data_IF_552091145135
#
_entry.id   IF_552091145135
#
_cell.length_a   1.000
_cell.length_b   1.000
_cell.length_c   1.000
_cell.angle_alpha   90.00
_cell.angle_beta   90.00
_cell.angle_gamma   90.00
#
_symmetry.space_group_name_H-M   'P 1'
#
loop_
_entity.id
_entity.type
_entity.pdbx_description
1 polymer ?
#
# COMPACT_ATOMS: atom_id res chain seq x y z
N UNK A 1 24.66 15.10 -3.99
CA UNK A 1 24.89 13.61 -4.44
C UNK A 1 26.17 13.17 -3.55
N UNK A 2 26.58 13.89 -2.96
CA UNK A 2 28.08 13.30 -2.18
C UNK A 2 26.37 13.31 -0.57
N UNK A 3 26.02 14.00 -0.02
CA UNK A 3 25.53 13.66 1.30
C UNK A 3 24.49 12.50 0.94
N UNK A 4 23.53 12.10 0.18
CA UNK A 4 22.98 10.95 0.21
C UNK A 4 23.91 9.50 0.25
N UNK A 5 25.01 9.71 -0.12
CA UNK A 5 26.20 8.57 -0.39
C UNK A 5 26.36 8.13 1.31
N UNK A 6 26.85 9.58 1.82
CA UNK A 6 27.11 9.46 2.98
C UNK A 6 25.80 8.88 4.03
N UNK A 7 24.59 9.50 3.70
CA UNK A 7 23.73 8.77 4.58
C UNK A 7 23.79 7.04 4.56
N UNK A 8 23.57 7.04 3.65
CA UNK A 8 23.64 5.30 3.44
C UNK A 8 25.00 4.66 4.09
N UNK A 9 26.03 5.11 4.33
CA UNK A 9 27.34 4.43 4.73
C UNK A 9 26.78 4.46 6.00
N UNK A 10 26.50 6.27 6.84
CA UNK A 10 26.16 6.22 8.09
C UNK A 10 24.97 5.07 8.73
N UNK A 11 23.98 4.46 7.81
CA UNK A 11 23.03 3.84 8.58
C UNK A 11 23.51 2.31 8.42
N UNK A 12 24.35 2.12 7.29
CA UNK A 12 25.17 0.69 7.33
C UNK A 12 25.97 0.45 8.46
N UNK A 13 26.43 1.31 9.32
CA UNK A 13 27.43 0.83 10.10
C UNK A 13 28.54 1.36 10.30
N UNK A 14 29.07 2.30 9.75
CA UNK A 14 30.15 3.32 9.90
C UNK A 14 31.41 3.16 9.42
N UNK A 15 31.68 1.44 8.95
CA UNK A 15 32.56 1.20 8.26
C UNK A 15 32.74 0.90 6.89
N UNK A 16 33.03 1.37 5.88
CA UNK A 16 33.29 1.31 4.53
C UNK A 16 32.36 2.80 3.67
N UNK A 17 33.39 2.25 1.95
CA UNK A 17 32.87 3.42 1.35
C UNK A 17 31.90 2.85 0.67
N UNK A 18 30.48 3.40 -0.13
CA UNK A 18 29.86 3.07 -0.99
C UNK A 18 29.28 4.20 -2.08
N UNK A 19 29.99 4.15 -3.71
CA UNK A 19 29.89 5.41 -4.43
C UNK A 19 28.13 4.99 -4.57
N UNK A 20 28.01 6.60 -4.80
CA UNK A 20 26.93 6.58 -5.18
C UNK A 20 26.54 6.63 -6.43
N UNK A 21 25.75 5.52 -6.74
CA UNK A 21 25.43 5.33 -8.08
C UNK A 21 24.60 6.75 -8.47
N UNK A 22 24.89 7.27 -9.26
CA UNK A 22 24.44 8.39 -10.02
C UNK A 22 23.32 7.18 -11.08
N UNK A 23 21.85 7.97 -10.77
CA UNK A 23 20.94 7.17 -11.45
C UNK A 23 21.65 7.53 -12.96
N UNK A 24 22.73 6.95 -13.89
CA UNK A 24 22.97 7.02 -14.70
C UNK A 24 21.66 7.57 -15.53
N UNK A 25 22.05 8.88 -16.73
CA UNK A 25 21.23 8.72 -17.46
C UNK A 25 21.23 7.94 -18.13
N UNK A 26 20.07 7.49 -18.74
CA UNK A 26 19.76 6.31 -19.08
C UNK A 26 20.33 6.43 -20.51
N UNK A 27 21.44 4.92 -20.38
CA UNK A 27 22.28 4.94 -21.64
C UNK A 27 20.51 4.32 -22.80
N UNK A 28 20.39 4.34 -24.09
CA UNK A 28 20.03 4.07 -24.79
C UNK A 28 19.37 2.56 -24.60
N UNK A 29 19.69 2.14 -23.83
CA UNK A 29 19.33 0.54 -23.58
C UNK A 29 18.58 0.54 -22.51
N UNK A 30 18.81 1.42 -21.64
CA UNK A 30 17.53 1.72 -20.17
C UNK A 30 16.31 1.89 -20.61
N UNK A 31 16.23 3.04 -21.48
CA UNK A 31 15.34 3.53 -22.31
C UNK A 31 14.25 2.30 -22.95
N UNK A 32 15.21 1.98 -24.15
CA UNK A 32 14.37 0.86 -24.87
C UNK A 32 13.96 -0.41 -23.75
N UNK A 33 14.82 -0.91 -23.00
CA UNK A 33 14.07 -1.82 -21.81
C UNK A 33 12.69 -1.64 -20.98
N UNK A 34 12.98 -0.36 -20.66
CA UNK A 34 11.44 0.29 -19.96
C UNK A 34 10.39 0.93 -20.93
N UNK A 35 10.60 0.88 -21.98
CA UNK A 35 9.53 1.38 -23.15
C UNK A 35 8.82 -0.52 -23.24
N UNK A 36 10.06 -1.37 -23.42
CA UNK A 36 9.43 -2.62 -23.98
C UNK A 36 8.74 -3.49 -22.34
N UNK A 37 9.01 -3.08 -21.31
CA UNK A 37 8.80 -3.34 -19.97
C UNK A 37 7.42 -2.69 -19.70
N UNK A 38 7.10 -1.39 -19.92
CA UNK A 38 5.78 -0.72 -20.43
C UNK A 38 4.57 -0.84 -21.56
N UNK A 39 5.54 -1.40 -22.26
CA UNK A 39 4.56 -2.03 -23.16
C UNK A 39 4.00 -3.46 -23.04
N UNK A 40 4.77 -4.56 -22.45
CA UNK A 40 4.59 -5.77 -22.13
C UNK A 40 3.74 -5.83 -20.37
N UNK A 41 3.60 -4.76 -19.67
CA UNK A 41 2.33 -4.72 -18.31
C UNK A 41 1.18 -4.46 -19.18
N UNK A 42 1.20 -2.91 -20.06
CA UNK A 42 0.22 -2.77 -21.13
C UNK A 42 -0.95 -4.51 -21.51
N UNK A 43 -0.07 -5.10 -22.29
CA UNK A 43 -0.46 -6.15 -23.04
C UNK A 43 -0.83 -7.14 -21.76
N UNK A 44 -0.18 -7.37 -20.84
CA UNK A 44 -0.76 -8.09 -19.53
C UNK A 44 -1.99 -8.11 -19.05
N UNK A 45 -1.73 -6.65 -18.59
CA UNK A 45 -3.40 -6.01 -18.37
C UNK A 45 -4.14 -6.57 -19.04
N UNK A 46 -4.43 -6.87 -20.61
CA UNK A 46 -5.47 -6.82 -21.18
C UNK A 46 -5.44 -8.51 -21.22
N UNK A 47 -4.17 -9.29 -21.13
CA UNK A 47 -4.33 -10.87 -21.40
C UNK A 47 -4.92 -11.22 -19.98
N UNK A 48 -4.86 -10.34 -18.72
CA UNK A 48 -5.67 -11.15 -17.83
C UNK A 48 -4.12 -12.10 -17.06
N UNK A 49 -2.92 -11.61 -17.41
CA UNK A 49 -1.56 -11.59 -16.74
C UNK A 49 -1.38 -10.96 -15.16
N UNK A 50 -1.77 -10.55 -14.88
CA UNK A 50 -1.42 -10.00 -13.17
C UNK A 50 -2.95 -11.46 -12.63
N UNK A 51 -2.18 -11.22 -11.24
CA UNK A 51 -2.74 -11.78 -9.82
C UNK A 51 -3.17 -11.12 -8.56
N UNK A 52 -3.55 -11.54 -8.06
CA UNK A 52 -3.28 -10.88 -6.45
C UNK A 52 -2.97 -12.00 -5.71
N UNK A 53 -1.77 -11.85 -5.02
CA UNK A 53 -1.71 -12.98 -4.10
C UNK A 53 -2.43 -12.38 -2.62
N UNK A 54 -3.06 -12.99 -1.51
CA UNK A 54 -3.68 -12.67 -0.27
C UNK A 54 -2.54 -12.97 0.52
N UNK A 55 -1.98 -11.98 1.32
CA UNK A 55 -1.34 -12.21 2.57
C UNK A 55 -2.56 -12.27 4.16
N UNK A 56 -2.32 -13.03 4.83
CA UNK A 56 -3.67 -13.25 5.72
C UNK A 56 -2.86 -12.09 6.70
N UNK A 57 -3.72 -11.31 7.49
CA UNK A 57 -3.70 -10.56 8.64
C UNK A 57 -4.44 -11.34 9.95
N UNK A 58 -3.64 -11.36 10.59
CA UNK A 58 -3.99 -11.83 12.23
C UNK A 58 -3.69 -11.14 13.07
N UNK A 59 -5.25 -11.20 14.17
CA UNK A 59 -5.24 -10.68 15.63
C UNK A 59 -4.26 -11.37 16.15
N UNK A 60 -3.45 -10.83 17.31
CA UNK A 60 -2.17 -10.64 17.44
C UNK A 60 -3.20 -11.57 19.32
N UNK A 61 -4.10 -11.44 19.40
CA UNK A 61 -4.59 -11.86 20.76
C UNK A 61 -5.50 -12.97 20.62
N UNK A 62 -5.77 -13.54 19.59
CA UNK A 62 -6.89 -14.42 19.29
C UNK A 62 -6.12 -15.93 18.23
N UNK A 63 -5.57 -15.28 17.58
CA UNK A 63 -4.29 -15.76 16.31
C UNK A 63 -5.54 -16.58 15.26
N UNK A 64 -6.43 -15.35 15.20
CA UNK A 64 -7.87 -15.75 13.95
C UNK A 64 -7.62 -14.86 12.98
N UNK A 65 -7.21 -15.27 11.69
CA UNK A 65 -7.44 -14.52 10.36
C UNK A 65 -8.42 -13.56 10.58
N UNK A 66 -8.46 -11.81 10.77
CA UNK A 66 -9.17 -10.81 10.60
C UNK A 66 -9.32 -10.13 9.01
N UNK A 67 -8.72 -10.49 8.13
CA UNK A 67 -8.37 -10.19 6.54
C UNK A 67 -7.47 -10.71 5.91
N UNK A 68 -6.86 -9.92 4.85
CA UNK A 68 -5.99 -10.27 4.06
C UNK A 68 -5.60 -8.95 3.38
N UNK A 69 -4.16 -9.01 3.16
CA UNK A 69 -3.79 -8.03 2.12
C UNK A 69 -3.46 -8.54 0.87
N UNK A 70 -4.47 -7.99 -0.14
CA UNK A 70 -3.93 -8.57 -1.45
C UNK A 70 -2.76 -7.41 -2.26
N UNK A 71 -1.76 -8.22 -2.82
CA UNK A 71 -0.70 -8.00 -3.30
C UNK A 71 -0.30 -8.30 -4.80
N UNK A 72 -0.19 -7.69 -5.86
CA UNK A 72 -0.09 -7.35 -7.28
C UNK A 72 0.88 -8.18 -7.49
N UNK A 73 1.02 -9.38 -8.22
CA UNK A 73 1.67 -10.05 -8.54
C UNK A 73 1.75 -10.25 -10.77
N UNK A 74 2.74 -9.91 -11.17
CA UNK A 74 2.95 -10.04 -12.76
C UNK A 74 3.86 -11.56 -13.15
N UNK A 75 2.71 -12.39 -13.79
CA UNK A 75 3.13 -13.64 -14.81
C UNK A 75 3.58 -12.83 -16.04
N UNK A 76 4.77 -12.69 -16.09
CA UNK A 76 5.71 -12.58 -16.99
C UNK A 76 6.27 -13.66 -18.00
N UNK A 77 5.31 -14.52 -18.63
CA UNK A 77 5.95 -15.59 -19.52
C UNK A 77 6.55 -16.91 -18.32
N UNK A 78 5.68 -17.07 -17.57
CA UNK A 78 5.67 -18.08 -16.31
C UNK A 78 6.55 -17.69 -15.39
N UNK A 79 7.21 -16.62 -15.38
CA UNK A 79 8.18 -16.00 -14.39
C UNK A 79 7.50 -14.92 -13.46
N UNK A 80 7.43 -14.94 -12.46
CA UNK A 80 6.62 -14.43 -11.28
C UNK A 80 7.49 -12.75 -10.96
N UNK A 81 7.06 -12.10 -11.43
CA UNK A 81 7.43 -10.15 -11.81
C UNK A 81 7.30 -9.97 -10.10
N UNK A 82 8.16 -9.54 -9.20
CA UNK A 82 7.87 -8.93 -8.01
C UNK A 82 7.54 -7.53 -7.96
N UNK A 83 6.43 -7.10 -7.31
CA UNK A 83 5.78 -5.65 -7.44
C UNK A 83 6.82 -4.27 -7.44
N UNK A 84 8.10 -4.70 -6.52
CA UNK A 84 9.42 -3.64 -6.47
C UNK A 84 10.08 -3.63 -8.39
N UNK A 85 9.69 -4.49 -8.98
CA UNK A 85 10.23 -4.30 -10.33
C UNK A 85 9.66 -3.60 -11.34
N UNK A 86 8.47 -3.56 -10.92
CA UNK A 86 7.34 -3.04 -11.96
C UNK A 86 6.58 -1.89 -11.52
N UNK A 87 6.22 -1.60 -10.18
CA UNK A 87 5.41 -0.54 -9.58
C UNK A 87 5.77 0.67 -9.93
N UNK A 88 7.32 0.68 -9.47
CA UNK A 88 8.00 2.55 -10.22
C UNK A 88 7.66 2.54 -11.66
N UNK A 89 7.43 2.06 -12.38
CA UNK A 89 7.42 2.58 -13.96
C UNK A 89 6.01 2.21 -14.14
N UNK A 90 4.82 1.57 -13.01
CA UNK A 90 3.53 1.85 -13.73
C UNK A 90 2.98 2.88 -13.27
N UNK A 91 3.81 3.78 -11.92
CA UNK A 91 3.39 4.64 -11.64
C UNK A 91 3.89 6.25 -12.82
N UNK A 92 5.37 5.92 -13.30
CA UNK A 92 5.62 6.71 -14.10
C UNK A 92 4.72 7.40 -15.30
N UNK A 93 4.63 6.06 -15.51
CA UNK A 93 3.72 5.99 -17.11
C UNK A 93 2.13 6.30 -16.66
N UNK A 94 1.59 5.94 -15.71
CA UNK A 94 0.20 5.72 -15.25
C UNK A 94 -0.30 5.02 -15.50
N UNK A 95 0.52 3.80 -15.57
CA UNK A 95 -0.29 2.49 -16.05
C UNK A 95 -0.55 1.30 -14.49
N UNK A 96 -0.27 2.55 -13.64
CA UNK A 96 -0.71 2.10 -12.56
C UNK A 96 -1.97 2.57 -11.52
N UNK A 97 -2.26 3.30 -12.08
CA UNK A 97 -3.99 3.26 -11.82
C UNK A 97 -4.76 2.25 -12.52
N UNK A 98 -5.30 2.19 -14.11
CA UNK A 98 -5.86 0.99 -14.56
C UNK A 98 -5.88 -0.22 -13.90
N UNK A 99 -4.15 -0.19 -13.50
CA UNK A 99 -3.93 -1.66 -12.47
C UNK A 99 -4.69 -1.89 -11.13
N UNK A 100 -4.76 -0.27 -10.78
CA UNK A 100 -5.39 -0.67 -9.22
C UNK A 100 -6.50 -0.36 -9.20
N UNK A 101 -7.64 -0.19 -10.10
CA UNK A 101 -8.90 0.06 -10.65
C UNK A 101 -9.07 -1.63 -10.94
N UNK A 102 -8.27 -2.52 -11.68
CA UNK A 102 -8.14 -3.66 -11.66
C UNK A 102 -8.33 -4.67 -10.53
N UNK A 103 -7.27 -4.52 -9.17
CA UNK A 103 -7.05 -4.64 -8.56
C UNK A 103 -8.01 -4.79 -7.26
N UNK A 104 -9.09 -3.43 -6.96
CA UNK A 104 -9.85 -3.27 -6.32
C UNK A 104 -11.17 -3.99 -7.11
N UNK A 105 -11.22 -4.18 -8.10
CA UNK A 105 -12.34 -5.41 -8.86
C UNK A 105 -11.66 -6.86 -8.49
N UNK A 106 -10.99 -7.12 -8.60
CA UNK A 106 -10.09 -8.62 -8.34
C UNK A 106 -10.49 -8.77 -6.49
N UNK A 107 -9.96 -7.65 -5.89
CA UNK A 107 -9.98 -7.59 -4.50
C UNK A 107 -11.90 -7.88 -4.21
N UNK A 108 -12.79 -6.87 -4.42
CA UNK A 108 -14.17 -7.33 -4.29
C UNK A 108 -14.73 -8.62 -5.24
N UNK A 109 -14.26 -8.94 -6.21
CA UNK A 109 -14.37 -10.24 -6.43
C UNK A 109 -14.29 -11.58 -5.71
N UNK A 110 -13.03 -11.26 -5.14
CA UNK A 110 -12.49 -12.45 -4.01
C UNK A 110 -13.31 -12.46 -2.64
N UNK A 111 -13.97 -11.46 -2.46
CA UNK A 111 -14.46 -11.40 -1.10
C UNK A 111 -15.66 -11.66 -1.51
N UNK A 112 -16.20 -11.66 -2.19
CA UNK A 112 -17.36 -12.44 -2.64
C UNK A 112 -17.13 -13.82 -2.39
N UNK A 113 -16.58 -14.34 -2.87
CA UNK A 113 -16.14 -16.18 -3.47
C UNK A 113 -15.61 -16.50 -1.67
N UNK A 114 -15.47 -15.76 -0.82
CA UNK A 114 -14.86 -15.84 0.08
C UNK A 114 -16.08 -15.95 1.12
N UNK A 115 -16.58 -15.23 1.23
CA UNK A 115 -18.04 -14.91 1.61
C UNK A 115 -18.89 -16.38 1.33
N UNK A 116 -19.53 -16.42 0.32
CA UNK A 116 -20.25 -17.64 -0.22
C UNK A 116 -19.49 -18.89 0.12
N UNK A 117 -17.99 -19.32 0.09
CA UNK A 117 -17.31 -20.55 0.81
C UNK A 117 -17.22 -20.79 1.50
N UNK A 118 -16.78 -19.68 2.56
CA UNK A 118 -15.83 -19.93 3.54
C UNK A 118 -16.38 -19.04 4.61
N UNK A 119 -17.47 -18.27 4.51
CA UNK A 119 -18.33 -17.37 5.69
C UNK A 119 -17.32 -16.11 6.08
N UNK A 120 -16.52 -15.47 4.92
CA UNK A 120 -15.27 -15.15 5.26
C UNK A 120 -16.19 -13.54 5.78
N UNK A 121 -16.30 -12.91 6.67
CA UNK A 121 -16.69 -11.28 6.96
C UNK A 121 -15.86 -10.25 6.95
N UNK A 122 -14.69 -10.66 6.80
CA UNK A 122 -13.43 -9.38 7.06
C UNK A 122 -13.08 -8.82 5.98
N UNK A 123 -12.73 -7.80 5.74
CA UNK A 123 -11.87 -6.65 4.68
C UNK A 123 -10.67 -7.24 4.13
N UNK A 124 -10.84 -7.21 2.63
CA UNK A 124 -9.11 -7.58 2.14
C UNK A 124 -8.67 -5.67 1.48
N UNK A 125 -7.48 -5.79 2.26
CA UNK A 125 -6.82 -4.63 2.29
C UNK A 125 -6.23 -4.30 0.13
N UNK A 126 -6.33 -3.13 0.12
CA UNK A 126 -5.51 -3.10 -1.70
C UNK A 126 -5.35 -1.74 -1.50
N UNK A 127 -3.53 -2.20 -1.73
CA UNK A 127 -2.84 -0.84 -2.35
C UNK A 127 -3.50 0.44 -3.10
N UNK A 128 -3.68 1.53 -2.56
CA UNK A 128 -4.03 2.62 -3.26
C UNK A 128 -2.78 3.88 -3.76
N UNK A 129 -1.90 3.87 -4.80
CA UNK A 129 -1.44 4.94 -5.11
C UNK A 129 -1.43 6.03 -5.23
N UNK A 130 -0.73 7.51 -4.98
CA UNK A 130 -0.96 8.71 -4.90
C UNK A 130 -1.57 8.95 -6.09
N UNK A 131 -1.30 8.89 -7.39
CA UNK A 131 -2.24 9.25 -8.68
C UNK A 131 -3.55 9.08 -8.85
N UNK A 132 -4.18 8.17 -7.94
CA UNK A 132 -5.52 7.75 -8.03
C UNK A 132 -6.29 8.67 -7.40
N UNK A 133 -5.86 9.81 -6.41
CA UNK A 133 -6.20 10.89 -5.55
C UNK A 133 -6.61 12.10 -6.72
N UNK A 134 -5.55 12.64 -7.78
CA UNK A 134 -5.93 13.14 -8.62
C UNK A 134 -6.50 13.00 -9.94
N UNK A 135 -7.77 11.87 -9.73
CA UNK A 135 -8.86 11.44 -10.46
C UNK A 135 -10.23 11.96 -9.91
N UNK A 136 -10.97 12.59 -10.85
CA UNK A 136 -12.20 12.86 -10.08
C UNK A 136 -13.24 11.70 -9.84
N UNK A 137 -13.05 10.46 -10.46
CA UNK A 137 -14.00 9.73 -10.82
C UNK A 137 -13.32 8.49 -9.94
N UNK A 138 -12.50 8.89 -8.80
CA UNK A 138 -11.57 7.67 -7.86
C UNK A 138 -12.97 6.88 -7.11
N UNK A 139 -13.87 7.83 -6.68
CA UNK A 139 -14.85 7.30 -5.29
C UNK A 139 -15.80 6.60 -6.25
N UNK A 140 -16.55 7.27 -7.26
CA UNK A 140 -17.75 6.16 -8.13
C UNK A 140 -16.69 5.20 -8.75
N UNK A 141 -15.54 4.74 -9.13
CA UNK A 141 -14.91 4.00 -9.99
C UNK A 141 -14.73 2.86 -9.05
N UNK A 142 -14.86 3.07 -7.08
CA UNK A 142 -14.20 2.27 -6.20
C UNK A 142 -16.00 2.09 -6.14
N UNK A 143 -16.41 2.60 -5.94
CA UNK A 143 -18.12 1.90 -5.57
C UNK A 143 -18.76 1.33 -6.59
N UNK A 144 -18.52 1.80 -7.83
CA UNK A 144 -19.14 0.92 -8.90
C UNK A 144 -18.60 -0.63 -9.14
N UNK A 145 -16.95 -0.60 -8.60
CA UNK A 145 -16.00 -1.93 -8.48
C UNK A 145 -16.69 -3.03 -7.28
N UNK A 146 -17.43 -2.12 -6.11
CA UNK A 146 -18.05 -2.93 -5.26
C UNK A 146 -19.10 -3.35 -5.62
N UNK A 147 -20.03 -1.98 -5.48
CA UNK A 147 -21.33 -2.95 -6.67
C UNK A 147 -21.77 -3.86 -7.35
N UNK A 148 -20.64 -3.70 -8.07
CA UNK A 148 -20.65 -5.21 -9.10
C UNK A 148 -20.52 -6.36 -8.65
N UNK A 149 -20.05 -6.58 -7.80
CA UNK A 149 -19.90 -7.90 -6.75
C UNK A 149 -21.02 -8.17 -5.85
N UNK A 150 -21.58 -6.76 -5.19
CA UNK A 150 -22.89 -7.16 -4.22
C UNK A 150 -22.28 -7.47 -3.04
N UNK A 151 -20.93 -7.14 -2.81
CA UNK A 151 -20.46 -6.84 -1.49
C UNK A 151 -20.29 -5.62 -0.56
N UNK A 152 -20.10 -5.60 0.86
CA UNK A 152 -20.31 -4.48 1.12
C UNK A 152 -18.82 -3.44 1.23
N UNK A 153 -19.27 -2.49 1.29
CA UNK A 153 -18.01 -1.21 0.85
C UNK A 153 -16.88 -1.61 2.13
N UNK A 154 -17.17 -1.86 3.71
CA UNK A 154 -16.30 -2.20 4.43
C UNK A 154 -15.27 -3.20 4.13
N UNK A 155 -15.89 -4.09 3.26
CA UNK A 155 -15.05 -5.38 3.08
C UNK A 155 -14.35 -4.89 2.07
N UNK A 156 -13.82 -4.31 1.72
CA UNK A 156 -12.46 -3.15 1.01
C UNK A 156 -12.43 -2.53 1.95
N UNK A 157 -10.80 -2.72 2.27
CA UNK A 157 -9.65 -1.88 3.11
C UNK A 157 -8.73 -0.96 1.63
N UNK A 158 -8.74 0.28 2.08
CA UNK A 158 -7.84 1.28 1.07
C UNK A 158 -6.61 1.11 1.90
N UNK A 159 -5.88 1.45 1.46
CA UNK A 159 -4.11 1.44 1.79
C UNK A 159 -3.44 1.83 1.18
N UNK A 160 -3.20 3.36 1.93
CA UNK A 160 -2.15 4.41 1.59
C UNK A 160 -0.75 4.62 2.32
N UNK A 161 -0.05 5.06 1.73
CA UNK A 161 1.33 4.93 2.46
C UNK A 161 1.66 6.62 3.22
N UNK A 162 2.02 6.74 4.14
CA UNK A 162 2.25 8.10 5.11
C UNK A 162 2.81 9.13 4.15
N UNK A 163 3.66 8.54 3.10
CA UNK A 163 4.68 9.68 2.22
C UNK A 163 3.61 10.17 0.91
N UNK A 164 2.45 8.95 0.42
CA UNK A 164 1.63 9.65 -0.45
C UNK A 164 0.55 10.24 -0.29
N UNK A 165 -0.02 9.97 1.12
CA UNK A 165 -0.67 10.82 1.88
C UNK A 165 -0.52 12.87 1.74
N UNK A 166 1.03 12.57 2.46
CA UNK A 166 1.61 13.86 2.26
C UNK A 166 2.29 14.86 1.30
N UNK A 167 1.73 14.06 0.13
CA UNK A 167 2.08 14.82 -1.42
C UNK A 167 1.10 15.95 -1.78
N UNK A 168 -0.23 15.71 -1.29
CA UNK A 168 -1.28 16.50 -1.41
C UNK A 168 -2.16 16.09 -0.43
N UNK A 169 -2.35 16.70 0.37
CA UNK A 169 -2.59 16.34 1.65
C UNK A 169 -4.53 16.74 1.49
N UNK A 170 -4.60 17.99 0.55
CA UNK A 170 -5.88 18.79 0.39
C UNK A 170 -6.93 17.75 -0.53
N UNK A 171 -6.58 17.37 -1.12
CA UNK A 171 -7.16 16.56 -2.48
C UNK A 171 -7.14 15.31 -1.96
N UNK A 172 -6.35 14.39 -1.20
CA UNK A 172 -5.96 13.04 -0.88
C UNK A 172 -7.37 13.03 0.32
N UNK A 173 -7.63 14.47 1.14
CA UNK A 173 -8.52 14.58 2.29
C UNK A 173 -10.07 14.48 2.09
N UNK A 174 -10.20 15.25 0.92
CA UNK A 174 -11.72 15.40 0.25
C UNK A 174 -12.00 13.48 -0.21
N UNK A 175 -10.83 12.84 -0.97
CA UNK A 175 -11.11 11.90 -1.47
C UNK A 175 -11.33 11.07 -0.25
N UNK A 176 -10.47 10.64 0.49
CA UNK A 176 -10.65 9.60 1.94
C UNK A 176 -11.99 9.77 2.67
N UNK A 177 -12.31 11.12 2.87
CA UNK A 177 -14.21 11.66 3.23
C UNK A 177 -15.20 10.77 2.51
N UNK A 178 -14.93 11.61 0.97
CA UNK A 178 -15.80 11.09 0.50
C UNK A 178 -16.20 9.28 0.12
N UNK A 179 -14.99 8.38 0.06
CA UNK A 179 -14.81 6.91 0.34
C UNK A 179 -15.29 6.78 1.59
N UNK A 180 -15.11 7.27 2.58
CA UNK A 180 -15.91 6.70 4.22
C UNK A 180 -17.46 6.83 3.72
N UNK A 181 -17.56 7.96 3.51
CA UNK A 181 -19.02 8.03 3.49
C UNK A 181 -19.99 7.19 2.65
N UNK A 182 -19.05 6.46 2.01
CA UNK A 182 -20.25 5.07 0.80
C UNK A 182 -19.65 4.01 1.95
N UNK A 183 -18.83 3.64 2.87
CA UNK A 183 -18.47 2.76 4.04
C UNK A 183 -16.78 2.28 3.68
N UNK A 184 -16.07 2.73 2.58
CA UNK A 184 -14.99 2.02 1.90
C UNK A 184 -13.76 2.66 3.70
N UNK A 185 -13.11 1.35 4.54
CA UNK A 185 -12.19 1.63 5.03
C UNK A 185 -11.03 2.02 4.58
N UNK A 186 -10.18 3.19 5.66
CA UNK A 186 -9.08 3.51 5.09
C UNK A 186 -7.88 3.19 6.31
N UNK A 187 -6.82 2.46 5.35
CA UNK A 187 -5.71 2.34 6.25
C UNK A 187 -4.61 2.91 5.74
N UNK A 188 -3.77 3.32 6.47
CA UNK A 188 -2.19 4.04 6.54
C UNK A 188 -0.85 3.03 6.75
N UNK A 189 0.07 3.17 5.49
CA UNK A 189 0.79 2.23 5.62
C UNK A 189 1.81 2.39 5.83
N UNK A 190 2.99 1.84 6.44
CA UNK A 190 4.72 2.36 6.36
C UNK A 190 4.31 3.78 7.72
N UNK A 191 3.76 3.92 8.21
CA UNK A 191 3.49 4.44 9.37
C UNK A 191 4.88 4.78 10.31
N UNK A 192 5.12 5.99 10.59
CA UNK A 192 6.50 6.48 11.42
C UNK A 192 7.85 6.52 10.56
N UNK A 193 7.61 6.26 9.09
CA UNK A 193 8.70 6.52 8.16
C UNK A 193 8.76 8.20 7.98
N UNK A 194 7.67 8.80 7.95
CA UNK A 194 7.83 10.08 7.18
C UNK A 194 7.87 11.40 8.10
N UNK A 195 7.45 12.35 7.95
CA UNK A 195 7.14 13.67 8.81
C UNK A 195 5.98 13.76 8.98
N UNK A 196 5.44 13.07 9.71
CA UNK A 196 3.81 13.42 9.84
C UNK A 196 3.52 14.84 11.06
N UNK A 197 3.16 15.58 10.72
CA UNK A 197 2.21 16.52 11.58
C UNK A 197 0.69 15.70 12.59
N UNK A 198 0.95 15.09 13.19
CA UNK A 198 -0.04 14.16 13.99
C UNK A 198 -1.44 15.02 14.11
N UNK A 199 -1.35 16.32 13.46
CA UNK A 199 -2.67 17.51 13.51
C UNK A 199 -3.52 16.95 12.27
N UNK A 200 -3.08 15.93 11.00
CA UNK A 200 -3.72 15.78 10.05
C UNK A 200 -4.29 14.03 10.42
N UNK A 201 -3.93 13.60 10.94
CA UNK A 201 -4.79 12.45 11.72
C UNK A 201 -6.01 12.24 12.44
N UNK A 202 -6.15 13.50 13.20
CA UNK A 202 -7.57 14.02 13.66
C UNK A 202 -8.51 14.37 12.90
N UNK A 203 -8.28 14.21 11.56
CA UNK A 203 -9.18 14.97 10.70
C UNK A 203 -9.77 14.20 9.56
N UNK A 204 -8.64 13.13 9.22
CA UNK A 204 -9.01 12.09 8.66
C UNK A 204 -9.63 10.76 8.55
N UNK A 205 -10.71 10.29 7.81
CA UNK A 205 -11.49 9.24 8.06
C UNK A 205 -10.34 7.67 8.46
N UNK A 206 -9.84 7.43 9.22
CA UNK A 206 -8.37 6.81 9.52
C UNK A 206 -9.58 5.81 9.97
N UNK A 207 -9.19 4.23 9.59
CA UNK A 207 -10.01 3.38 10.26
C UNK A 207 -8.67 2.03 10.97
N UNK A 208 -7.44 2.70 10.44
CA UNK A 208 -5.95 1.96 10.70
C UNK A 208 -4.75 2.15 10.30
N UNK A 209 -3.83 1.88 11.10
CA UNK A 209 -2.84 2.50 11.17
C UNK A 209 -1.16 1.67 11.03
N UNK A 210 -0.96 1.28 10.12
CA UNK A 210 0.20 -0.05 9.86
C UNK A 210 1.64 0.63 9.73
N UNK A 211 1.97 0.11 11.30
CA UNK A 211 3.71 0.27 11.85
C UNK A 211 4.71 -0.28 10.73
N UNK A 212 5.35 0.73 10.02
CA UNK A 212 6.18 0.09 9.06
C UNK A 212 7.17 -0.81 9.59
N UNK A 213 7.16 -1.90 8.81
CA UNK A 213 8.13 -2.95 9.50
C UNK A 213 9.73 -3.16 10.02
N UNK A 214 10.01 -1.64 9.87
CA UNK A 214 11.54 -1.42 9.95
C UNK A 214 11.38 -1.61 11.62
N UNK A 215 10.60 -0.92 12.60
CA UNK A 215 10.78 -0.31 13.54
C UNK A 215 10.04 -1.94 14.62
N UNK A 216 9.28 -2.66 13.55
CA UNK A 216 8.71 -4.19 14.40
C UNK A 216 9.88 -4.65 14.39
N UNK A 217 10.43 -5.15 13.37
CA UNK A 217 11.68 -5.96 13.20
C UNK A 217 13.11 -5.85 14.53
N UNK A 218 12.96 -4.46 14.13
CA UNK A 218 14.26 -3.82 15.99
C UNK A 218 13.45 -4.07 16.90
N UNK A 219 11.81 -4.29 17.31
CA UNK A 219 11.45 -4.14 18.29
C UNK A 219 11.97 -5.43 19.36
N UNK A 220 12.37 -4.57 21.14
CA UNK A 220 13.31 -5.41 21.53
C UNK A 220 14.85 -5.38 21.57
N UNK A 221 15.40 -5.10 20.43
CA UNK A 221 16.71 -4.81 20.13
C UNK A 221 16.74 -3.52 20.59
N UNK A 222 16.17 -2.22 19.80
CA UNK A 222 16.75 -0.95 19.98
C UNK A 222 15.85 -0.28 21.22
N UNK A 223 16.19 0.52 22.11
CA UNK A 223 15.22 1.00 22.83
C UNK A 223 14.47 2.16 21.68
N UNK A 224 15.09 2.86 21.22
CA UNK A 224 14.47 3.62 20.11
C UNK A 224 13.21 3.23 19.37
N UNK A 225 12.98 1.69 18.74
CA UNK A 225 12.22 1.20 17.95
C UNK A 225 11.10 0.81 18.90
N UNK A 226 11.59 0.83 20.19
CA UNK A 226 10.32 -0.12 21.54
C UNK A 226 9.71 1.53 21.38
N UNK A 227 10.30 2.62 21.73
CA UNK A 227 9.68 3.70 21.99
C UNK A 227 8.48 4.56 20.94
N UNK A 228 9.02 4.15 19.57
CA UNK A 228 8.15 4.42 18.79
C UNK A 228 7.12 3.96 18.77
N UNK A 229 7.36 2.38 18.42
CA UNK A 229 6.35 1.40 18.68
C UNK A 229 4.88 1.90 19.34
N UNK A 230 5.83 2.20 20.62
CA UNK A 230 4.93 2.43 22.22
C UNK A 230 4.08 3.39 21.61
N UNK A 231 4.42 4.66 20.90
CA UNK A 231 3.81 5.90 21.15
C UNK A 231 3.07 6.04 19.72
N UNK A 232 2.81 4.59 19.15
CA UNK A 232 1.91 4.91 17.82
C UNK A 232 0.93 4.16 18.54
N UNK A 233 1.42 3.04 18.84
CA UNK A 233 0.12 2.29 19.83
C UNK A 233 -1.10 3.07 20.44
N UNK A 234 0.01 4.36 21.36
CA UNK A 234 -0.66 5.05 22.43
C UNK A 234 -1.52 5.85 21.35
N UNK A 235 -0.93 6.37 20.21
CA UNK A 235 -1.50 7.61 19.26
C UNK A 235 -3.31 6.86 18.98
N UNK A 236 -2.69 6.27 18.01
CA UNK A 236 -3.95 5.06 17.42
C UNK A 236 -5.17 4.69 18.58
N UNK A 237 -4.87 4.53 19.72
CA UNK A 237 -6.05 3.81 20.98
C UNK A 237 -6.22 6.01 21.14
N UNK A 238 -5.59 6.54 21.34
CA UNK A 238 -6.18 8.02 21.43
C UNK A 238 -7.08 8.83 20.66
N UNK A 239 -6.78 8.27 19.37
CA UNK A 239 -7.92 9.08 18.62
C UNK A 239 -9.14 7.80 18.03
N UNK A 240 -9.51 7.25 19.33
CA UNK A 240 -10.49 6.62 19.39
C UNK A 240 -11.39 5.85 18.31
N UNK A 241 -10.32 5.43 17.19
CA UNK A 241 -10.44 4.40 16.05
C UNK A 241 -10.49 2.91 16.45
N UNK A 242 -11.06 2.02 16.17
CA UNK A 242 -11.01 0.38 15.43
C UNK A 242 -9.92 0.65 15.16
N UNK A 243 -8.25 0.78 15.43
CA UNK A 243 -6.77 0.54 14.96
C UNK A 243 -6.70 -0.81 15.71
N UNK A 244 -6.87 -1.38 14.27
CA UNK A 244 -6.20 -2.91 14.24
C UNK A 244 -4.85 -2.68 14.72
N UNK A 245 -3.87 -3.62 15.07
CA UNK A 245 -2.53 -3.82 15.15
C UNK A 245 -2.08 -5.52 14.57
N UNK A 246 -1.95 -5.38 13.56
CA UNK A 246 -1.10 -6.42 12.62
C UNK A 246 0.18 -6.68 12.78
N UNK A 247 0.37 -8.14 12.75
CA UNK A 247 2.02 -8.46 12.55
C UNK A 247 1.68 -8.71 11.24
N UNK A 248 3.01 -8.48 10.38
CA UNK A 248 3.43 -8.94 9.13
C UNK A 248 4.02 -10.42 9.15
N UNK A 249 3.75 -11.50 9.14
CA UNK A 249 4.62 -12.60 8.54
C UNK A 249 5.35 -12.60 7.08
N UNK A 250 6.64 -12.67 7.04
CA UNK A 250 6.67 -12.61 5.64
C UNK A 250 7.65 -14.12 5.70
#
# INVERSE_FOLDING_TARGET
HADAAMHEVKVAGRAGYRFHRQRAVPADGDARARLLLDHAMRQALGERRFRLHYQPQIDLASGEVIGAEALMRWNRNGVLVPPGDFIPLAEETGLIVPLSEWAVRQAARQVKIWQQNFGFADSIAVNLPSRLFERSDLVENIHQAVLAYGVPHKAILLEITENNLMKDLHNVSLSLHRLNEIGVEISIDDFGTGYSSLAYLTTLPISELKIDRSFVRDLGITPQSSAVVSAIIALARSLGGQFRSHARYH
#
